data_IF_873355569111
#
_entry.id   IF_873355569111
#
_cell.length_a   1.000
_cell.length_b   1.000
_cell.length_c   1.000
_cell.angle_alpha   90.00
_cell.angle_beta   90.00
_cell.angle_gamma   90.00
#
_symmetry.space_group_name_H-M   'P 1'
#
loop_
_entity.id
_entity.type
_entity.pdbx_description
1 polymer ?
#
# COMPACT_ATOMS: atom_id res chain seq x y z
N UNK A 1 -30.92 22.25 10.16
CA UNK A 1 -29.19 22.58 10.45
C UNK A 1 -28.43 23.84 9.67
N UNK A 2 -27.84 24.88 9.91
CA UNK A 2 -27.44 25.18 9.39
C UNK A 2 -25.77 25.12 8.81
N UNK A 3 -25.07 25.64 8.19
CA UNK A 3 -23.92 24.96 7.31
C UNK A 3 -22.86 26.87 8.13
N UNK A 4 -22.68 27.30 9.04
CA UNK A 4 -21.76 28.23 9.34
C UNK A 4 -20.13 28.30 8.61
N UNK A 5 -19.61 27.01 9.13
CA UNK A 5 -18.17 26.99 8.55
C UNK A 5 -18.20 26.84 6.97
N UNK A 6 -18.98 26.16 6.42
CA UNK A 6 -18.72 26.10 4.93
C UNK A 6 -19.51 27.38 3.86
N UNK A 7 -20.32 28.70 4.86
CA UNK A 7 -20.69 28.82 4.32
C UNK A 7 -19.62 30.26 4.66
N UNK A 8 -19.22 30.55 5.48
CA UNK A 8 -17.54 31.44 5.72
C UNK A 8 -16.60 30.97 4.71
N UNK A 9 -16.29 30.20 4.76
CA UNK A 9 -15.24 29.11 3.60
C UNK A 9 -15.64 29.70 2.07
N UNK A 10 -17.02 29.49 1.66
CA UNK A 10 -17.17 29.99 0.16
C UNK A 10 -17.67 31.50 0.27
N UNK A 11 -17.47 32.29 1.37
CA UNK A 11 -17.73 33.70 1.26
C UNK A 11 -16.32 34.06 1.10
N UNK A 12 -14.99 33.23 1.51
CA UNK A 12 -13.82 33.82 1.89
C UNK A 12 -12.67 33.15 0.56
N UNK A 13 -13.44 32.16 0.16
CA UNK A 13 -12.43 31.40 -0.89
C UNK A 13 -11.94 32.08 -1.92
N UNK A 14 -12.79 32.96 -2.69
CA UNK A 14 -12.15 34.16 -3.89
C UNK A 14 -10.63 34.84 -3.11
N UNK A 15 -10.70 34.72 -1.62
CA UNK A 15 -9.30 35.72 -1.71
C UNK A 15 -8.59 34.84 -1.05
N UNK A 16 -8.44 33.34 -0.81
CA UNK A 16 -7.62 32.06 -0.25
C UNK A 16 -6.68 31.83 -1.36
N UNK A 17 -5.40 31.33 -0.60
CA UNK A 17 -4.75 30.81 -1.42
C UNK A 17 -5.17 29.02 -1.36
N UNK A 18 -5.10 28.08 -2.43
CA UNK A 18 -5.23 27.00 -2.32
C UNK A 18 -4.59 26.66 -1.20
N UNK A 19 -3.12 26.82 -0.08
CA UNK A 19 -3.34 26.51 1.12
C UNK A 19 -4.32 26.58 2.31
N UNK A 20 -4.21 28.02 2.18
CA UNK A 20 -5.39 28.53 3.09
C UNK A 20 -6.87 27.88 2.78
N UNK A 21 -7.16 27.38 1.86
CA UNK A 21 -8.80 26.79 1.78
C UNK A 21 -8.28 25.31 2.07
N UNK A 22 -7.06 24.92 1.91
CA UNK A 22 -7.01 23.36 2.29
C UNK A 22 -6.84 23.35 3.81
N UNK A 23 -6.29 24.11 4.54
CA UNK A 23 -5.97 24.43 5.70
C UNK A 23 -7.71 24.60 6.52
N UNK A 24 -8.55 25.37 5.71
CA UNK A 24 -9.99 25.92 6.78
C UNK A 24 -10.50 24.26 6.39
N UNK A 25 -10.40 23.99 5.30
CA UNK A 25 -11.39 22.48 5.55
C UNK A 25 -11.08 21.36 6.48
N UNK A 26 -9.10 21.43 6.38
CA UNK A 26 -9.17 20.34 7.10
C UNK A 26 -8.86 20.66 8.99
N UNK A 27 -9.05 22.10 8.70
CA UNK A 27 -9.73 22.25 10.37
C UNK A 27 -11.19 21.90 11.07
N UNK A 28 -12.35 21.64 9.92
CA UNK A 28 -13.38 21.49 10.14
C UNK A 28 -13.34 19.65 10.38
N UNK A 29 -14.07 19.67 11.84
CA UNK A 29 -14.31 17.87 12.02
C UNK A 29 -15.24 17.20 11.27
N UNK A 30 -14.54 16.28 10.80
CA UNK A 30 -15.91 15.07 9.73
C UNK A 30 -16.36 15.11 10.56
N UNK A 31 -17.33 14.72 11.24
CA UNK A 31 -18.87 14.45 11.58
C UNK A 31 -19.65 16.35 10.94
N UNK A 32 -18.83 17.49 11.37
CA UNK A 32 -19.67 18.56 11.16
C UNK A 32 -19.93 18.82 10.01
N UNK A 33 -18.29 18.57 9.23
CA UNK A 33 -18.29 19.21 7.65
C UNK A 33 -19.34 18.04 6.82
N UNK A 34 -20.09 16.62 7.30
CA UNK A 34 -20.96 16.01 6.49
C UNK A 34 -22.26 16.48 7.37
N UNK A 35 -22.38 16.84 8.21
CA UNK A 35 -23.11 17.67 8.53
C UNK A 35 -23.95 19.06 8.19
N UNK A 36 -22.87 19.82 8.00
CA UNK A 36 -23.15 21.02 7.18
C UNK A 36 -23.23 20.69 5.40
N UNK A 37 -22.52 19.61 4.47
CA UNK A 37 -22.77 19.47 3.54
C UNK A 37 -24.22 19.16 3.25
N UNK A 38 -24.74 18.43 3.84
CA UNK A 38 -26.14 18.08 3.89
C UNK A 38 -27.41 19.36 4.24
N UNK A 39 -27.13 19.89 5.07
CA UNK A 39 -27.42 21.16 5.13
C UNK A 39 -27.70 22.16 3.92
N UNK A 40 -26.62 22.38 3.30
CA UNK A 40 -26.63 23.18 2.18
C UNK A 40 -27.56 23.03 0.68
N UNK A 41 -28.57 23.95 0.31
CA UNK A 41 -29.40 24.01 -0.79
C UNK A 41 -29.44 24.71 -1.80
N UNK A 42 -29.89 24.34 -2.88
CA UNK A 42 -30.07 25.40 -4.20
C UNK A 42 -28.57 26.08 -4.60
N UNK A 43 -28.72 27.34 -4.55
CA UNK A 43 -27.25 28.08 -5.20
C UNK A 43 -25.99 27.50 -4.56
N UNK A 44 -26.16 27.82 -2.95
CA UNK A 44 -25.47 27.32 -2.12
C UNK A 44 -24.35 26.01 -2.22
N UNK A 45 -25.04 24.60 -2.81
CA UNK A 45 -24.91 23.27 -3.26
C UNK A 45 -23.42 23.59 -4.83
N UNK A 46 -23.86 24.87 -5.62
CA UNK A 46 -22.99 25.33 -6.73
C UNK A 46 -21.92 25.62 -6.17
N UNK A 47 -22.18 26.86 -5.27
CA UNK A 47 -20.81 27.41 -4.74
C UNK A 47 -20.06 26.68 -4.49
N UNK A 48 -20.60 25.94 -3.35
CA UNK A 48 -19.82 24.59 -2.22
C UNK A 48 -18.80 23.80 -3.04
N UNK A 49 -19.34 23.28 -4.44
CA UNK A 49 -19.11 22.35 -5.13
C UNK A 49 -17.92 22.83 -6.00
N UNK A 50 -17.57 24.03 -6.31
CA UNK A 50 -16.50 24.72 -7.02
C UNK A 50 -15.62 25.04 -6.41
N UNK A 51 -15.99 25.40 -4.99
CA UNK A 51 -14.79 25.32 -3.25
C UNK A 51 -14.46 24.15 -3.56
N UNK A 52 -15.01 23.28 -3.40
CA UNK A 52 -14.54 21.75 -3.28
C UNK A 52 -13.61 20.86 -3.88
N UNK A 53 -14.03 21.65 -5.40
CA UNK A 53 -13.19 21.08 -6.24
C UNK A 53 -11.57 21.61 -6.20
N UNK A 54 -11.55 23.21 -5.95
CA UNK A 54 -10.99 23.51 -5.99
C UNK A 54 -9.36 23.09 -4.59
N UNK A 55 -10.08 22.68 -3.34
CA UNK A 55 -9.69 21.81 -2.56
C UNK A 55 -9.15 20.62 -2.95
N UNK A 56 -10.30 19.73 -3.48
CA UNK A 56 -9.68 18.15 -3.62
C UNK A 56 -8.73 18.31 -4.80
N UNK A 57 -8.49 19.39 -5.66
CA UNK A 57 -6.96 19.48 -6.65
C UNK A 57 -6.23 19.71 -6.02
N UNK A 58 -5.95 20.48 -5.15
CA UNK A 58 -5.17 20.99 -3.89
C UNK A 58 -4.26 19.69 -3.39
N UNK A 59 -5.47 18.81 -2.99
CA UNK A 59 -5.16 17.89 -1.70
C UNK A 59 -4.35 17.00 -2.51
N UNK A 60 -5.03 16.54 -3.93
CA UNK A 60 -4.25 15.52 -4.85
C UNK A 60 -3.09 15.73 -5.12
N UNK A 61 -2.60 16.91 -5.29
CA UNK A 61 -0.90 17.34 -5.25
C UNK A 61 -0.26 16.90 -4.57
N UNK A 62 -0.74 17.68 -3.40
CA UNK A 62 -0.05 17.13 -2.40
C UNK A 62 0.11 15.92 -1.90
N UNK A 63 -0.48 14.86 -1.79
CA UNK A 63 -0.50 13.50 -1.96
C UNK A 63 0.23 12.92 -3.04
N UNK A 64 0.67 13.18 -4.07
CA UNK A 64 1.42 12.94 -5.22
C UNK A 64 2.73 13.14 -5.05
N UNK A 65 2.59 14.54 -4.40
CA UNK A 65 3.90 14.63 -4.06
C UNK A 65 4.41 14.04 -3.00
N UNK A 66 3.68 14.07 -1.92
CA UNK A 66 4.38 12.96 -0.63
C UNK A 66 4.77 11.42 -1.27
N UNK A 67 3.90 11.02 -2.25
CA UNK A 67 4.07 9.71 -2.72
C UNK A 67 5.39 9.77 -3.03
N UNK A 68 6.04 10.71 -4.55
CA UNK A 68 7.20 10.92 -4.89
C UNK A 68 8.24 11.21 -4.01
N UNK A 69 7.58 11.68 -3.14
CA UNK A 69 9.12 11.54 -1.77
C UNK A 69 9.44 10.39 -1.55
N UNK A 70 8.15 9.43 -0.99
CA UNK A 70 8.55 8.37 -0.59
C UNK A 70 9.02 7.12 -1.49
N UNK A 71 8.94 7.34 -3.04
CA UNK A 71 9.18 6.69 -4.02
C UNK A 71 10.88 7.05 -4.14
N UNK A 72 10.88 8.48 -4.25
CA UNK A 72 12.67 8.88 -4.38
C UNK A 72 13.20 8.22 -2.89
N UNK A 73 12.68 8.43 -1.42
CA UNK A 73 13.53 7.26 -0.24
C UNK A 73 13.22 6.07 -0.06
N UNK A 74 12.58 5.58 -0.84
CA UNK A 74 12.69 3.78 -1.20
C UNK A 74 13.76 3.75 -2.05
N UNK A 75 13.76 4.07 -3.10
CA UNK A 75 14.97 3.99 -4.49
C UNK A 75 16.09 4.25 -3.65
N UNK A 76 16.84 5.53 -2.76
CA UNK A 76 17.68 5.45 -2.13
C UNK A 76 18.25 4.34 -1.33
N UNK A 77 17.29 4.11 -0.54
CA UNK A 77 16.77 2.85 0.86
C UNK A 77 17.60 1.97 -0.28
N UNK A 78 16.78 1.38 -1.62
CA UNK A 78 17.58 0.09 -2.38
C UNK A 78 18.25 0.14 -2.50
N UNK A 79 18.91 1.47 -3.03
CA UNK A 79 20.39 1.35 -3.35
C UNK A 79 21.57 1.26 -2.43
N UNK A 80 20.99 2.00 -1.56
CA UNK A 80 21.95 1.74 -0.47
C UNK A 80 22.55 0.51 -0.15
N UNK A 81 21.22 -0.64 -0.07
CA UNK A 81 21.00 -1.95 0.13
C UNK A 81 21.54 -2.85 -0.76
N UNK A 82 21.80 -2.48 -1.96
CA UNK A 82 22.60 -3.23 -3.15
C UNK A 82 23.90 -2.62 -3.11
N UNK A 83 24.29 -1.71 -2.16
CA UNK A 83 26.15 -2.04 -2.41
C UNK A 83 26.05 -2.34 -0.90
N UNK A 84 25.55 -2.51 -0.03
CA UNK A 84 25.68 -3.27 1.06
C UNK A 84 26.05 -4.49 0.72
N UNK A 85 25.10 -5.47 -0.57
CA UNK A 85 24.95 -6.49 -0.71
C UNK A 85 26.44 -6.83 -1.60
N UNK A 86 27.05 -6.23 -2.21
CA UNK A 86 28.14 -6.40 -3.03
C UNK A 86 29.58 -6.46 -1.84
N UNK A 87 29.51 -6.13 -0.90
CA UNK A 87 30.45 -6.01 0.26
C UNK A 87 30.64 -7.87 0.69
N UNK A 88 29.68 -8.46 0.40
CA UNK A 88 29.84 -9.83 0.82
C UNK A 88 29.73 -11.11 0.36
N UNK A 89 30.71 -10.78 -0.63
CA UNK A 89 31.30 -12.07 -1.81
C UNK A 89 32.50 -12.48 -1.24
N UNK A 90 32.25 -13.04 -0.49
CA UNK A 90 33.54 -13.99 0.09
C UNK A 90 34.22 -15.14 1.20
N UNK A 91 32.79 -16.10 0.98
CA UNK A 91 32.36 -17.29 1.52
C UNK A 91 32.04 -18.26 0.69
N UNK A 92 33.53 -19.39 0.53
CA UNK A 92 32.17 -20.40 -0.86
C UNK A 92 31.13 -21.21 -0.18
N UNK A 93 30.21 -21.46 -0.61
CA UNK A 93 29.70 -22.54 -0.36
C UNK A 93 29.96 -23.79 -0.36
N UNK A 94 29.69 -24.52 0.98
CA UNK A 94 30.02 -25.72 1.18
C UNK A 94 28.72 -26.62 0.79
N UNK A 95 28.47 -27.40 0.14
CA UNK A 95 27.70 -28.43 -0.23
C UNK A 95 26.59 -28.55 1.15
N UNK A 96 25.24 -27.90 1.15
CA UNK A 96 24.69 -27.89 2.50
C UNK A 96 24.71 -29.88 2.88
N UNK A 97 25.10 -30.43 3.83
CA UNK A 97 24.43 -31.30 4.85
C UNK A 97 24.20 -31.41 5.69
N UNK A 98 23.10 -31.85 5.33
CA UNK A 98 21.28 -32.03 6.24
C UNK A 98 21.77 -32.22 7.64
N UNK A 99 21.19 -31.49 8.44
CA UNK A 99 21.12 -31.64 9.79
C UNK A 99 20.08 -30.62 10.66
N UNK A 100 18.78 -31.63 11.30
CA UNK A 100 17.83 -31.21 11.62
C UNK A 100 18.55 -30.42 12.85
N UNK A 101 18.09 -29.57 12.93
CA UNK A 101 18.12 -28.18 14.16
C UNK A 101 16.99 -28.41 15.05
N UNK A 102 16.80 -28.71 15.80
CA UNK A 102 15.29 -28.40 16.71
C UNK A 102 15.22 -27.01 17.01
N UNK A 103 13.96 -26.16 16.91
CA UNK A 103 14.29 -24.74 17.16
C UNK A 103 14.57 -23.99 18.69
N UNK A 104 14.87 -23.00 18.72
CA UNK A 104 14.95 -23.02 20.62
C UNK A 104 13.99 -22.53 20.87
N UNK A 105 12.97 -23.62 21.92
CA UNK A 105 11.88 -23.01 22.60
C UNK A 105 12.80 -21.94 23.56
N UNK A 106 12.17 -20.84 23.40
CA UNK A 106 11.88 -19.48 24.35
C UNK A 106 11.84 -18.10 23.39
N UNK A 107 10.72 -18.07 22.49
CA UNK A 107 9.80 -16.85 21.92
C UNK A 107 8.52 -17.22 22.23
N UNK A 108 8.02 -17.05 24.03
CA UNK A 108 6.87 -16.60 24.33
C UNK A 108 6.16 -15.26 23.57
N UNK A 109 5.19 -15.51 23.46
CA UNK A 109 3.91 -14.94 22.74
C UNK A 109 3.73 -14.52 20.63
N UNK A 110 3.40 -15.64 20.27
CA UNK A 110 2.22 -15.17 19.53
C UNK A 110 2.51 -15.38 17.79
N UNK A 111 3.28 -15.69 17.57
CA UNK A 111 3.28 -15.96 15.86
C UNK A 111 3.81 -17.06 15.64
N UNK A 112 3.25 -18.05 14.84
CA UNK A 112 3.85 -19.39 14.17
C UNK A 112 4.58 -19.29 13.25
N UNK A 113 5.54 -18.71 13.53
CA UNK A 113 7.11 -18.71 12.59
C UNK A 113 7.07 -19.99 11.48
N UNK A 114 5.99 -19.66 10.91
CA UNK A 114 5.97 -20.38 9.13
C UNK A 114 6.87 -20.84 9.00
N UNK A 115 7.92 -21.57 8.67
CA UNK A 115 9.52 -21.92 7.98
C UNK A 115 8.83 -21.74 6.89
N UNK A 116 9.17 -21.16 5.19
CA UNK A 116 8.61 -21.16 4.14
C UNK A 116 8.79 -22.40 4.03
N UNK A 117 7.61 -23.48 3.08
CA UNK A 117 7.51 -24.69 2.97
C UNK A 117 8.56 -24.46 1.33
N UNK A 118 9.69 -25.32 1.23
CA UNK A 118 10.94 -25.05 -0.22
C UNK A 118 10.08 -25.21 -1.20
N UNK A 119 8.94 -25.76 -1.42
CA UNK A 119 8.27 -26.23 -2.61
C UNK A 119 6.87 -26.17 -2.24
N UNK A 120 6.39 -25.48 -3.01
CA UNK A 120 4.38 -25.44 -3.25
C UNK A 120 4.04 -26.81 -4.52
N UNK A 121 3.08 -27.92 -4.40
CA UNK A 121 2.71 -28.66 -4.89
C UNK A 121 1.61 -27.92 -5.92
N UNK A 122 1.44 -27.32 -6.88
CA UNK A 122 0.44 -26.68 -7.53
C UNK A 122 -0.42 -27.70 -9.02
N UNK A 123 -1.61 -28.08 -8.68
CA UNK A 123 -1.91 -28.96 -9.75
C UNK A 123 -2.16 -28.07 -10.59
N UNK A 124 -2.44 -28.15 -12.20
CA UNK A 124 -1.34 -29.49 -13.00
C UNK A 124 0.18 -29.37 -13.21
N UNK A 125 0.36 -28.49 -12.60
CA UNK A 125 2.12 -28.25 -12.85
C UNK A 125 3.23 -29.06 -12.30
N UNK A 126 3.01 -29.59 -10.88
CA UNK A 126 3.81 -29.77 -10.48
C UNK A 126 3.70 -29.28 -8.80
N UNK A 127 5.81 -29.50 -8.54
CA UNK A 127 6.14 -28.95 -7.28
C UNK A 127 6.71 -27.92 -7.82
N UNK A 128 7.04 -26.60 -7.67
CA UNK A 128 7.89 -25.18 -7.72
C UNK A 128 8.03 -24.89 -6.64
N UNK A 129 9.32 -24.49 -6.97
CA UNK A 129 10.32 -23.63 -5.40
C UNK A 129 9.11 -22.57 -5.10
N UNK A 130 8.85 -21.90 -3.94
CA UNK A 130 8.11 -20.78 -3.32
C UNK A 130 8.85 -20.05 -3.59
N UNK A 131 10.37 -19.53 -3.47
CA UNK A 131 10.81 -18.19 -3.45
C UNK A 131 10.76 -17.57 -4.60
N UNK A 132 11.21 -18.58 -6.08
CA UNK A 132 11.39 -18.23 -7.09
C UNK A 132 9.94 -18.15 -7.64
N UNK A 133 8.61 -18.96 -7.39
CA UNK A 133 7.65 -18.91 -7.89
C UNK A 133 6.68 -17.51 -7.37
N UNK A 134 7.05 -17.11 -6.07
CA UNK A 134 6.73 -15.43 -5.14
C UNK A 134 6.95 -14.40 -6.39
N UNK A 135 8.63 -14.81 -6.66
CA UNK A 135 9.69 -13.26 -7.67
C UNK A 135 8.76 -13.54 -8.97
N UNK A 136 8.10 -14.41 -9.63
CA UNK A 136 7.79 -14.30 -10.68
C UNK A 136 6.92 -13.81 -11.51
N UNK A 137 6.79 -12.38 -12.12
CA UNK A 137 6.56 -11.53 -13.04
C UNK A 137 5.39 -11.95 -13.71
N UNK A 138 4.01 -11.13 -13.14
CA UNK A 138 2.67 -11.91 -13.28
C UNK A 138 2.08 -12.00 -14.73
N UNK A 139 2.53 -11.19 -15.78
CA UNK A 139 2.80 -11.52 -17.11
C UNK A 139 3.43 -13.16 -18.00
N UNK A 140 4.64 -13.16 -16.83
CA UNK A 140 5.31 -15.07 -17.07
C UNK A 140 4.52 -15.96 -16.19
N UNK A 141 3.37 -15.70 -15.33
CA UNK A 141 2.29 -16.86 -14.51
C UNK A 141 1.59 -17.49 -15.46
N UNK A 142 1.14 -18.46 -15.96
CA UNK A 142 -0.21 -18.89 -16.54
C UNK A 142 -1.09 -18.21 -16.02
N UNK A 143 -2.44 -17.94 -16.92
CA UNK A 143 -4.06 -17.72 -15.97
C UNK A 143 -4.32 -18.46 -14.76
N UNK A 144 -4.27 -19.93 -15.02
CA UNK A 144 -4.33 -20.98 -14.12
C UNK A 144 -4.23 -20.97 -12.95
N UNK A 145 -2.41 -20.61 -12.72
CA UNK A 145 -1.40 -20.25 -11.51
C UNK A 145 -1.76 -18.76 -10.86
N UNK A 146 -2.33 -17.81 -11.24
CA UNK A 146 -2.54 -16.52 -10.92
C UNK A 146 -2.83 -16.05 -9.63
N UNK A 147 -4.25 -17.16 -9.47
CA UNK A 147 -4.77 -16.88 -7.76
C UNK A 147 -3.42 -17.23 -6.77
N UNK A 148 -2.69 -18.60 -7.22
CA UNK A 148 -1.96 -19.46 -6.67
C UNK A 148 -1.05 -18.41 -5.99
N UNK A 149 -0.24 -17.82 -6.92
CA UNK A 149 0.78 -17.06 -6.83
C UNK A 149 0.47 -15.33 -6.70
N UNK A 150 -0.32 -15.50 -6.49
CA UNK A 150 -0.91 -13.82 -5.54
C UNK A 150 -1.25 -14.35 -4.08
N UNK A 151 -1.48 -15.46 -3.95
CA UNK A 151 -1.51 -15.95 -2.08
C UNK A 151 -0.18 -16.14 -2.20
N UNK A 152 0.83 -16.91 -3.05
CA UNK A 152 1.78 -17.41 -2.64
C UNK A 152 2.46 -15.73 -2.03
N UNK A 153 2.61 -14.43 -3.08
CA UNK A 153 2.93 -13.64 -2.33
C UNK A 153 2.67 -12.89 -1.41
N UNK A 154 1.57 -12.80 -0.95
CA UNK A 154 0.64 -12.18 0.28
C UNK A 154 1.30 -13.10 1.03
N UNK A 155 1.56 -14.22 1.24
CA UNK A 155 1.95 -15.11 2.34
C UNK A 155 3.58 -14.59 2.48
N UNK A 156 4.23 -14.65 1.36
CA UNK A 156 5.61 -13.97 1.73
C UNK A 156 5.53 -12.58 2.13
N UNK A 157 4.85 -11.91 2.30
CA UNK A 157 4.81 -10.69 2.57
C UNK A 157 4.61 -10.41 4.26
N UNK A 158 3.38 -11.40 4.50
CA UNK A 158 3.45 -11.62 5.69
C UNK A 158 4.59 -12.60 6.39
N UNK A 159 5.12 -13.16 5.95
CA UNK A 159 6.60 -13.45 6.24
C UNK A 159 7.82 -12.66 6.85
N UNK A 160 7.72 -11.20 5.87
CA UNK A 160 8.70 -10.35 5.73
C UNK A 160 8.35 -9.66 6.71
N UNK A 161 7.10 -9.55 7.59
CA UNK A 161 6.90 -9.00 8.46
C UNK A 161 5.85 -7.33 8.32
N UNK A 162 5.32 -7.56 7.15
CA UNK A 162 4.95 -6.60 6.16
C UNK A 162 3.48 -6.84 7.06
N UNK A 163 2.82 -5.63 7.31
CA UNK A 163 1.39 -5.47 8.19
C UNK A 163 -0.04 -6.17 7.54
N UNK A 164 -0.69 -6.78 8.18
CA UNK A 164 -2.04 -7.17 7.23
C UNK A 164 -2.83 -6.65 6.15
N UNK A 165 -2.69 -5.11 6.58
CA UNK A 165 -2.93 -3.86 5.95
C UNK A 165 -2.50 -3.52 4.65
N UNK A 166 -0.75 -3.60 4.49
CA UNK A 166 0.01 -3.49 3.58
C UNK A 166 0.04 -4.94 2.56
N UNK A 167 -0.68 -5.77 3.27
CA UNK A 167 -0.59 -6.97 2.43
C UNK A 167 -1.80 -7.64 1.49
N UNK A 168 -3.00 -7.03 2.35
CA UNK A 168 -4.43 -6.87 2.05
C UNK A 168 -4.05 -5.82 0.52
N UNK A 169 -3.90 -4.53 0.74
CA UNK A 169 -3.62 -3.88 -0.19
C UNK A 169 -3.04 -4.35 -1.66
N UNK A 170 -1.49 -4.75 -1.13
CA UNK A 170 -1.22 -5.26 -2.42
C UNK A 170 -1.73 -6.15 -3.17
N UNK A 171 -2.45 -6.85 -2.51
CA UNK A 171 -3.06 -8.43 -3.05
C UNK A 171 -4.52 -8.00 -3.75
N UNK A 172 -4.81 -6.91 -3.39
CA UNK A 172 -6.34 -6.11 -4.14
C UNK A 172 -5.64 -5.45 -5.37
N UNK A 173 -4.47 -4.67 -4.93
CA UNK A 173 -4.02 -3.79 -6.47
C UNK A 173 -3.30 -5.37 -6.99
N UNK A 174 -2.89 -6.11 -7.02
CA UNK A 174 -2.17 -7.36 -7.87
C UNK A 174 -3.12 -7.95 -8.42
N UNK A 175 -4.53 -7.91 -7.38
CA UNK A 175 -5.69 -8.94 -8.04
C UNK A 175 -6.37 -7.93 -9.71
N UNK A 176 -6.50 -6.34 -9.26
CA UNK A 176 -7.01 -5.50 -10.22
C UNK A 176 -5.90 -5.63 -11.61
N UNK A 177 -4.97 -5.57 -11.13
CA UNK A 177 -4.12 -5.60 -12.62
C UNK A 177 -4.03 -7.15 -13.08
N UNK A 178 -4.46 -8.04 -12.60
CA UNK A 178 -4.31 -9.61 -12.90
C UNK A 178 -5.49 -9.72 -13.82
N UNK A 179 -6.91 -9.13 -13.36
CA UNK A 179 -8.05 -9.00 -13.91
C UNK A 179 -8.07 -7.73 -15.28
N UNK A 180 -7.51 -6.99 -14.99
CA UNK A 180 -7.22 -5.62 -16.03
C UNK A 180 -8.44 -5.11 -15.00
N UNK A 181 -8.38 -4.48 -14.54
CA UNK A 181 -9.27 -3.81 -13.29
C UNK A 181 -8.65 -2.55 -13.16
N UNK A 182 -9.22 -1.33 -13.64
CA UNK A 182 -8.08 0.29 -13.22
C UNK A 182 -7.87 0.80 -11.84
#
# INVERSE_FOLDING_TARGET
>A
MSAPHLTRIMAEAEGMTDEELYAAFKAIPIPTLIAEEDALKGEQVQAYLVVRRRWRAYRRRRMDKALKELEEAWQQASLAQAAEQNTFQGLAHAPPTFAAYPPPAHLGYGMPSLAPPVAWVLPPVGTVDFVKFTLAPMATVPPTLRHAHLSARAVQRLRLGHTPQVVHKAFVDEMGLALGLP
#
